data_IF_537741176976
#
_entry.id   IF_537741176976
#
_cell.length_a   1.000
_cell.length_b   1.000
_cell.length_c   1.000
_cell.angle_alpha   90.00
_cell.angle_beta   90.00
_cell.angle_gamma   90.00
#
_symmetry.space_group_name_H-M   'P 1'
#
loop_
_entity.id
_entity.type
_entity.pdbx_description
1 polymer ?
#
# COMPACT_ATOMS: atom_id res chain seq x y z
N UNK A 1 34.57 -38.61 -24.28
CA UNK A 1 34.21 -38.03 -23.08
C UNK A 1 35.13 -37.52 -22.38
N UNK A 2 35.52 -36.93 -22.75
CA UNK A 2 36.88 -35.93 -21.89
C UNK A 2 36.77 -34.33 -22.19
N UNK A 3 36.03 -34.18 -23.52
CA UNK A 3 35.67 -32.46 -23.87
C UNK A 3 34.40 -32.09 -23.29
N UNK A 4 33.49 -32.59 -22.55
CA UNK A 4 32.17 -32.46 -22.22
C UNK A 4 32.25 -32.55 -20.44
N UNK A 5 33.28 -32.67 -20.32
CA UNK A 5 33.97 -32.09 -18.57
C UNK A 5 34.05 -31.06 -18.68
N UNK A 6 35.07 -30.36 -19.89
CA UNK A 6 35.66 -29.43 -20.05
C UNK A 6 34.94 -27.91 -20.59
N UNK A 7 33.92 -28.26 -20.98
CA UNK A 7 32.97 -27.53 -20.98
C UNK A 7 31.57 -26.78 -19.98
N UNK A 8 31.45 -27.87 -19.24
CA UNK A 8 30.59 -27.99 -17.53
C UNK A 8 31.51 -27.55 -16.53
N UNK A 9 32.73 -27.33 -16.65
CA UNK A 9 33.67 -26.88 -15.79
C UNK A 9 33.82 -25.17 -15.68
N UNK A 10 33.85 -24.87 -17.31
CA UNK A 10 33.74 -23.58 -17.65
C UNK A 10 32.30 -23.00 -17.34
N UNK A 11 30.90 -22.99 -17.12
CA UNK A 11 29.85 -22.22 -17.30
C UNK A 11 29.55 -22.11 -15.86
N UNK A 12 30.56 -22.71 -14.82
CA UNK A 12 30.59 -22.52 -13.65
C UNK A 12 31.44 -21.28 -12.30
N UNK A 13 31.71 -20.63 -13.60
CA UNK A 13 32.75 -19.56 -12.89
C UNK A 13 32.41 -18.15 -12.79
N UNK A 14 30.73 -17.40 -13.19
CA UNK A 14 30.44 -16.36 -13.41
C UNK A 14 29.36 -15.82 -12.24
N UNK A 15 29.70 -16.30 -11.15
CA UNK A 15 28.57 -15.85 -10.31
C UNK A 15 29.72 -15.65 -9.00
N UNK A 16 31.24 -14.75 -8.90
CA UNK A 16 31.45 -13.74 -7.77
C UNK A 16 31.70 -12.46 -8.20
N UNK A 17 31.55 -11.88 -8.65
CA UNK A 17 31.88 -10.05 -8.32
C UNK A 17 30.81 -9.29 -7.73
N UNK A 18 31.13 -9.55 -6.49
CA UNK A 18 30.71 -8.80 -5.27
C UNK A 18 31.62 -7.07 -5.69
N UNK A 19 31.31 -5.98 -6.81
CA UNK A 19 31.79 -5.17 -6.45
C UNK A 19 32.34 -4.65 -5.60
N UNK A 20 33.02 -4.56 -4.56
CA UNK A 20 33.48 -3.71 -3.39
C UNK A 20 33.68 -2.31 -3.52
N UNK A 21 32.68 -1.29 -3.70
CA UNK A 21 33.17 0.24 -3.63
C UNK A 21 34.04 0.36 -2.96
N UNK A 22 35.23 0.84 -3.02
CA UNK A 22 36.19 1.53 -2.21
C UNK A 22 35.67 2.73 -1.74
N UNK A 23 35.43 2.99 -0.52
CA UNK A 23 35.21 4.33 0.78
C UNK A 23 36.49 4.59 0.64
N UNK A 24 36.62 5.85 -0.08
CA UNK A 24 37.40 7.29 -0.06
C UNK A 24 37.30 7.60 1.35
N UNK A 25 38.52 7.82 2.26
CA UNK A 25 38.39 9.03 3.05
C UNK A 25 38.31 9.97 2.47
N UNK A 26 37.77 11.53 2.84
CA UNK A 26 38.26 12.83 3.09
C UNK A 26 37.14 13.41 3.61
N UNK A 27 37.33 13.26 5.08
CA UNK A 27 36.14 14.54 6.04
C UNK A 27 36.63 16.07 5.57
N UNK A 28 35.67 16.39 4.60
CA UNK A 28 35.79 17.75 4.45
C UNK A 28 34.89 18.30 5.66
N UNK A 29 35.52 19.25 6.41
CA UNK A 29 34.50 19.86 6.86
C UNK A 29 34.33 21.00 6.08
N UNK A 30 32.49 20.97 6.32
CA UNK A 30 31.65 21.79 6.04
C UNK A 30 31.27 22.77 6.93
N UNK A 31 32.22 23.62 7.34
CA UNK A 31 31.48 24.76 8.51
C UNK A 31 30.81 25.68 7.38
N UNK A 32 29.47 25.51 7.19
CA UNK A 32 28.50 27.18 7.32
C UNK A 32 27.47 27.03 7.45
N UNK A 33 27.19 27.03 8.73
CA UNK A 33 25.95 28.43 9.65
C UNK A 33 24.88 28.20 8.14
N UNK A 34 24.18 27.84 8.88
CA UNK A 34 22.31 28.15 8.92
C UNK A 34 21.83 27.58 10.51
N UNK A 35 20.93 28.49 10.88
CA UNK A 35 20.02 28.16 12.28
C UNK A 35 18.86 27.66 11.50
N UNK A 36 18.88 26.07 11.35
CA UNK A 36 17.40 25.80 11.45
C UNK A 36 16.89 25.69 12.73
N UNK A 37 15.74 27.16 12.64
CA UNK A 37 15.38 26.84 13.75
C UNK A 37 14.52 25.65 13.84
N UNK A 38 14.46 24.83 14.38
CA UNK A 38 14.01 23.56 15.33
C UNK A 38 13.10 24.03 15.80
N UNK A 39 11.58 24.12 14.50
CA UNK A 39 10.43 24.22 14.64
C UNK A 39 10.14 23.36 15.86
N UNK A 40 9.55 23.34 17.12
CA UNK A 40 9.73 22.43 18.25
C UNK A 40 8.53 21.84 17.86
N UNK A 41 7.74 21.16 16.95
CA UNK A 41 6.39 20.30 16.49
C UNK A 41 6.06 20.36 17.96
N UNK A 42 4.32 20.26 17.35
CA UNK A 42 3.60 20.56 18.43
C UNK A 42 3.48 19.12 19.00
N UNK A 43 3.55 18.74 19.90
CA UNK A 43 3.74 17.51 21.01
C UNK A 43 2.37 16.65 20.60
N UNK A 44 1.56 17.17 20.43
CA UNK A 44 0.40 16.53 19.80
C UNK A 44 0.16 15.77 18.59
N UNK A 45 1.13 16.10 17.77
CA UNK A 45 0.91 15.48 16.32
C UNK A 45 1.07 13.85 16.50
N UNK A 46 -0.06 13.43 16.71
CA UNK A 46 -0.26 11.24 16.87
C UNK A 46 0.66 10.78 15.93
N UNK A 47 1.23 9.75 16.14
CA UNK A 47 1.69 8.76 15.52
C UNK A 47 0.93 7.65 14.50
N UNK A 48 -0.18 8.02 14.68
CA UNK A 48 -1.19 7.30 14.21
C UNK A 48 -1.27 6.86 12.70
N UNK A 49 -2.36 6.12 12.52
CA UNK A 49 -2.51 5.56 11.26
C UNK A 49 -3.38 5.94 10.11
N UNK A 50 -3.24 6.26 9.13
CA UNK A 50 -3.82 6.89 8.24
C UNK A 50 -4.91 5.72 8.09
N UNK A 51 -6.23 6.19 8.17
CA UNK A 51 -7.64 5.59 8.07
C UNK A 51 -7.97 6.05 6.58
N UNK A 52 -8.47 5.40 6.00
CA UNK A 52 -9.65 5.85 4.67
C UNK A 52 -10.81 4.41 4.55
N UNK A 53 -12.28 5.66 4.82
CA UNK A 53 -13.48 4.82 4.68
C UNK A 53 -13.37 4.63 3.26
N UNK A 54 -14.34 3.95 3.16
CA UNK A 54 -14.57 3.66 1.68
C UNK A 54 -16.52 4.04 1.65
N UNK A 55 -16.85 4.73 0.62
CA UNK A 55 -18.19 4.74 1.02
C UNK A 55 -19.02 4.90 -0.54
N UNK A 56 -19.85 3.98 -1.02
CA UNK A 56 -20.60 2.85 0.51
C UNK A 56 -19.74 1.52 0.65
N UNK A 57 -19.97 1.38 1.93
CA UNK A 57 -19.71 0.06 2.49
C UNK A 57 -19.76 -0.94 1.51
N UNK A 58 -18.20 -1.83 1.16
CA UNK A 58 -18.79 -2.84 0.19
C UNK A 58 -18.86 -4.15 0.68
N UNK A 59 -20.52 -4.56 0.43
CA UNK A 59 -21.03 -5.88 1.04
C UNK A 59 -20.30 -7.14 0.70
N UNK A 60 -20.12 -8.37 1.07
CA UNK A 60 -20.08 -9.31 0.45
C UNK A 60 -19.08 -9.21 -0.60
N UNK A 61 -17.74 -8.52 -0.83
CA UNK A 61 -16.78 -8.95 -1.87
C UNK A 61 -16.47 -9.76 -2.69
N UNK A 62 -16.48 -9.96 -3.40
CA UNK A 62 -16.18 -11.45 -4.35
C UNK A 62 -14.64 -10.83 -5.07
N UNK A 63 -13.76 -11.81 -5.77
CA UNK A 63 -12.82 -12.15 -6.39
C UNK A 63 -12.98 -11.72 -7.76
N UNK A 64 -12.02 -10.31 -8.04
CA UNK A 64 -12.55 -9.75 -9.56
C UNK A 64 -14.20 -8.70 -9.47
N UNK A 65 -14.36 -8.50 -8.23
CA UNK A 65 -15.55 -7.44 -8.06
C UNK A 65 -15.10 -6.11 -8.23
N UNK A 66 -15.65 -5.75 -8.42
CA UNK A 66 -15.68 -3.77 -8.74
C UNK A 66 -16.88 -3.04 -8.55
N UNK A 67 -15.87 -1.97 -7.73
CA UNK A 67 -16.99 -1.37 -6.23
C UNK A 67 -16.79 0.26 -6.70
N UNK A 68 -17.70 0.88 -7.38
CA UNK A 68 -18.04 2.16 -7.56
C UNK A 68 -18.11 2.60 -5.53
N UNK A 69 -16.71 3.46 -5.72
CA UNK A 69 -17.14 3.98 -3.99
C UNK A 69 -16.57 5.37 -4.49
N UNK A 70 -16.33 5.69 -3.39
CA UNK A 70 -15.83 7.25 -2.74
C UNK A 70 -15.02 7.03 -1.31
N UNK A 71 -13.10 7.17 -1.44
CA UNK A 71 -12.54 7.12 -0.43
C UNK A 71 -12.22 8.47 0.32
N UNK A 72 -12.66 8.46 1.44
CA UNK A 72 -12.18 9.73 2.18
C UNK A 72 -12.14 9.31 3.62
N UNK A 73 -10.71 10.61 3.92
CA UNK A 73 -9.60 10.45 5.12
C UNK A 73 -10.72 10.65 6.31
N UNK A 74 -10.79 9.28 7.00
CA UNK A 74 -11.47 9.16 8.52
C UNK A 74 -10.46 9.90 9.09
N UNK A 75 -8.82 9.17 9.54
CA UNK A 75 -7.93 9.92 10.00
C UNK A 75 -6.56 10.67 9.31
N UNK A 76 -5.95 11.32 9.32
CA UNK A 76 -4.69 11.24 8.88
C UNK A 76 -3.68 12.02 10.01
N UNK A 77 -2.57 11.22 10.27
CA UNK A 77 -1.41 11.50 11.16
C UNK A 77 -0.86 12.51 10.59
N UNK A 78 0.36 13.52 11.28
CA UNK A 78 1.79 13.75 10.34
C UNK A 78 1.70 13.39 9.53
N UNK A 79 2.25 13.76 7.97
CA UNK A 79 2.64 12.92 7.14
C UNK A 79 4.14 12.57 7.18
N UNK A 80 4.92 12.78 8.06
CA UNK A 80 6.50 12.28 8.77
C UNK A 80 6.15 11.01 9.08
N UNK A 81 4.64 10.66 9.51
CA UNK A 81 5.13 9.19 10.16
C UNK A 81 4.43 8.05 9.01
N UNK A 82 4.34 8.76 8.43
CA UNK A 82 3.37 8.15 7.06
C UNK A 82 4.57 7.28 6.50
N UNK A 83 4.59 6.18 5.32
CA UNK A 83 4.96 5.41 4.58
C UNK A 83 5.35 6.09 3.72
N UNK A 84 6.14 6.85 2.48
CA UNK A 84 6.08 7.08 1.34
C UNK A 84 4.84 6.79 0.54
N UNK A 85 4.37 5.52 0.18
CA UNK A 85 3.31 5.25 -0.32
C UNK A 85 2.04 5.48 0.12
N UNK A 86 1.82 5.54 1.41
CA UNK A 86 0.51 6.43 1.87
C UNK A 86 0.62 7.63 2.03
N UNK A 87 1.64 8.06 2.00
CA UNK A 87 1.57 9.28 1.99
C UNK A 87 1.52 9.95 0.38
N UNK A 88 2.02 9.26 -0.46
CA UNK A 88 1.49 9.90 -2.05
C UNK A 88 0.18 9.68 -2.32
N UNK A 89 -0.29 8.53 -1.85
CA UNK A 89 -1.75 8.26 -1.91
C UNK A 89 -2.82 9.00 -1.14
N UNK A 90 -2.30 9.82 0.48
CA UNK A 90 -2.79 10.96 0.73
C UNK A 90 -2.97 11.82 0.21
N UNK A 91 -1.74 12.34 -0.39
CA UNK A 91 -1.53 13.62 -0.89
C UNK A 91 -2.70 13.60 -2.83
N UNK A 92 -2.17 12.39 -2.96
CA UNK A 92 -3.07 12.50 -4.29
C UNK A 92 -4.79 12.35 -4.24
N UNK A 93 -5.00 11.94 -2.89
CA UNK A 93 -6.65 11.59 -2.40
C UNK A 93 -7.35 13.64 -2.43
N UNK A 94 -6.34 13.76 -2.43
CA UNK A 94 -6.94 15.45 -1.53
C UNK A 94 -6.15 16.00 -0.24
N UNK A 95 -5.10 15.11 0.14
CA UNK A 95 -4.23 15.37 1.60
C UNK A 95 -5.43 15.28 2.95
N UNK A 96 -5.39 16.25 3.82
CA UNK A 96 -6.10 15.33 5.31
C UNK A 96 -7.54 15.49 5.12
N UNK A 97 -7.55 16.09 4.34
CA UNK A 97 -9.67 16.03 4.19
C UNK A 97 -10.12 15.30 2.62
N UNK A 98 -8.84 14.50 1.91
CA UNK A 98 -9.01 13.92 0.98
C UNK A 98 -9.99 13.09 0.68
N UNK A 99 -11.12 13.43 -0.63
CA UNK A 99 -11.73 12.54 -0.87
C UNK A 99 -12.09 12.26 -2.41
N UNK A 100 -11.99 11.32 -2.63
CA UNK A 100 -11.82 10.82 -4.08
C UNK A 100 -12.66 9.68 -4.50
N UNK A 101 -13.58 9.49 -5.68
CA UNK A 101 -14.46 8.86 -6.44
C UNK A 101 -13.60 7.90 -6.90
N UNK A 102 -13.47 6.81 -6.39
CA UNK A 102 -12.79 5.24 -7.16
C UNK A 102 -13.63 4.03 -7.85
N UNK A 103 -12.51 3.12 -8.31
CA UNK A 103 -13.40 2.04 -8.31
C UNK A 103 -12.47 1.18 -7.27
N UNK A 104 -13.62 0.51 -6.27
CA UNK A 104 -12.01 -0.43 -5.57
C UNK A 104 -12.63 -1.74 -6.39
N UNK A 105 -11.58 -2.44 -6.36
CA UNK A 105 -11.07 -3.71 -7.35
C UNK A 105 -10.93 -4.51 -6.34
N UNK A 106 -11.15 -5.98 -6.43
CA UNK A 106 -10.91 -6.82 -5.49
C UNK A 106 -10.03 -8.14 -6.11
N UNK A 107 -8.91 -7.91 -6.22
CA UNK A 107 -7.94 -8.30 -6.95
C UNK A 107 -7.89 -10.29 -5.76
N UNK A 108 -7.74 -11.03 -6.21
CA UNK A 108 -7.72 -12.50 -6.10
C UNK A 108 -6.72 -13.20 -6.98
N UNK A 109 -5.69 -14.32 -6.51
CA UNK A 109 -4.98 -15.01 -7.66
C UNK A 109 -5.82 -15.50 -8.06
N UNK A 110 -5.29 -15.32 -9.52
CA UNK A 110 -5.76 -15.64 -11.13
C UNK A 110 -6.73 -15.10 -11.59
N UNK A 111 -7.42 -14.05 -11.06
CA UNK A 111 -7.98 -12.74 -11.70
C UNK A 111 -7.13 -11.74 -12.22
N UNK A 112 -7.38 -11.34 -13.32
CA UNK A 112 -7.00 -10.10 -13.83
C UNK A 112 -7.86 -9.00 -14.06
N UNK A 113 -7.21 -8.45 -12.96
CA UNK A 113 -8.17 -6.34 -12.94
C UNK A 113 -7.57 -5.15 -13.64
N UNK A 114 -6.63 -5.47 -14.61
CA UNK A 114 -6.20 -4.48 -15.40
C UNK A 114 -7.52 -3.64 -16.47
N UNK A 115 -7.13 -2.96 -16.11
CA UNK A 115 -8.17 -1.72 -16.96
C UNK A 115 -9.60 -1.69 -16.36
N UNK A 116 -10.10 -2.56 -15.49
CA UNK A 116 -11.19 -3.27 -14.98
C UNK A 116 -11.74 -1.60 -14.64
N UNK A 117 -12.91 -1.44 -14.59
CA UNK A 117 -13.81 -0.30 -14.06
C UNK A 117 -14.15 0.62 -14.81
N UNK A 118 -14.90 1.88 -14.72
CA UNK A 118 -15.24 2.89 -15.10
C UNK A 118 -14.84 4.28 -14.84
N UNK A 119 -14.05 4.19 -13.78
CA UNK A 119 -13.69 5.36 -12.90
C UNK A 119 -12.44 5.82 -13.74
N UNK A 120 -11.63 6.95 -13.42
CA UNK A 120 -10.57 7.23 -13.83
C UNK A 120 -9.16 6.68 -12.49
N UNK A 121 -9.66 6.79 -11.37
CA UNK A 121 -8.75 6.42 -10.07
C UNK A 121 -8.96 4.87 -9.67
N UNK A 122 -8.56 3.98 -10.51
CA UNK A 122 -8.70 2.67 -9.32
C UNK A 122 -7.96 2.40 -7.81
N UNK A 123 -8.55 1.51 -7.01
CA UNK A 123 -7.83 1.51 -5.72
C UNK A 123 -7.84 -0.39 -5.85
N UNK A 124 -6.96 -0.71 -6.23
CA UNK A 124 -7.04 -2.62 -6.34
C UNK A 124 -6.55 -2.72 -5.40
N UNK A 125 -7.10 -4.00 -4.06
CA UNK A 125 -6.71 -4.36 -2.88
C UNK A 125 -6.73 -6.02 -3.25
N UNK A 126 -5.94 -6.46 -3.14
CA UNK A 126 -5.36 -7.80 -3.54
C UNK A 126 -5.48 -7.97 -1.64
N UNK A 127 -5.75 -9.25 -1.21
CA UNK A 127 -6.15 -9.93 -0.07
C UNK A 127 -5.73 -11.09 -0.24
N UNK A 128 -4.99 -11.61 0.77
CA UNK A 128 -4.29 -13.37 0.57
C UNK A 128 -5.76 -13.95 0.86
N UNK A 129 -6.17 -15.14 -0.43
CA UNK A 129 -7.26 -16.25 -0.16
C UNK A 129 -6.60 -17.22 1.12
N UNK A 130 -8.28 -16.88 1.54
CA UNK A 130 -8.15 -17.78 2.90
C UNK A 130 -8.02 -16.81 4.27
N UNK A 131 -7.72 -15.39 4.16
CA UNK A 131 -7.62 -15.14 5.52
C UNK A 131 -9.11 -15.13 6.59
N UNK A 132 -8.90 -15.93 7.66
CA UNK A 132 -10.34 -16.30 8.15
C UNK A 132 -10.61 -14.72 8.54
N UNK A 133 -11.72 -14.69 8.24
CA UNK A 133 -12.72 -13.80 9.00
C UNK A 133 -13.79 -14.47 10.24
N UNK A 134 -13.15 -13.85 11.40
CA UNK A 134 -13.49 -14.07 12.75
C UNK A 134 -14.65 -13.34 13.37
N UNK A 135 -16.29 -13.91 13.13
CA UNK A 135 -17.16 -13.69 13.36
C UNK A 135 -17.52 -13.68 14.58
N UNK A 136 -17.11 -14.14 15.11
CA UNK A 136 -17.06 -14.75 16.97
C UNK A 136 -16.99 -13.63 18.14
N UNK A 137 -16.37 -12.53 17.00
CA UNK A 137 -15.70 -11.50 18.38
C UNK A 137 -16.67 -10.10 17.43
N UNK A 138 -16.89 -9.37 18.16
CA UNK A 138 -17.66 -8.26 18.21
C UNK A 138 -16.84 -7.28 17.80
N UNK A 139 -16.52 -6.62 16.69
CA UNK A 139 -15.55 -5.84 16.25
C UNK A 139 -15.42 -5.13 14.89
N UNK A 140 -14.68 -4.46 14.43
CA UNK A 140 -13.66 -5.08 12.85
C UNK A 140 -12.44 -5.93 13.19
N UNK A 141 -12.55 -6.53 12.44
CA UNK A 141 -10.93 -7.52 12.12
C UNK A 141 -10.12 -6.58 11.09
N UNK A 142 -8.86 -6.84 11.14
CA UNK A 142 -8.06 -6.35 10.35
C UNK A 142 -7.37 -7.31 9.95
N UNK A 143 -7.49 -7.21 8.11
CA UNK A 143 -7.07 -8.03 7.35
C UNK A 143 -5.79 -7.64 6.24
N UNK A 144 -4.52 -8.36 6.06
CA UNK A 144 -3.58 -7.69 5.79
C UNK A 144 -3.59 -7.67 4.08
N UNK A 145 -3.37 -6.54 3.34
CA UNK A 145 -3.51 -6.70 1.81
C UNK A 145 -2.68 -5.90 1.40
N UNK A 146 -2.28 -5.77 -0.11
CA UNK A 146 -1.78 -5.23 -0.87
C UNK A 146 -2.76 -4.31 -1.54
N UNK A 147 -2.81 -2.65 -1.49
CA UNK A 147 -3.18 -1.76 -2.06
C UNK A 147 -2.28 -1.18 -3.34
N UNK A 148 -2.83 -1.18 -4.43
CA UNK A 148 -2.08 -0.36 -5.65
C UNK A 148 -3.72 0.72 -5.95
N UNK A 149 -2.94 2.18 -5.92
CA UNK A 149 -3.92 3.04 -6.77
C UNK A 149 -3.25 3.26 -7.71
N UNK A 150 -3.84 3.29 -8.55
CA UNK A 150 -3.95 4.05 -9.85
C UNK A 150 -4.79 5.00 -10.93
N UNK A 151 -3.96 5.76 -11.50
CA UNK A 151 -4.77 6.65 -11.88
C UNK A 151 -4.81 6.57 -13.90
N UNK A 152 -5.54 6.27 -14.54
CA UNK A 152 -5.50 5.89 -16.03
C UNK A 152 -4.97 7.67 -16.85
N UNK A 153 -5.59 8.56 -16.21
CA UNK A 153 -5.48 9.54 -17.13
C UNK A 153 -4.19 10.88 -16.58
N UNK A 154 -4.18 10.71 -15.51
CA UNK A 154 -2.99 10.87 -14.79
C UNK A 154 -1.34 10.39 -15.26
N UNK A 155 -1.44 8.93 -15.27
CA UNK A 155 -0.85 8.70 -15.33
C UNK A 155 -0.13 8.15 -14.03
N UNK A 156 -0.61 7.93 -12.52
CA UNK A 156 -0.12 7.77 -11.53
C UNK A 156 -0.15 6.01 -11.17
N UNK A 157 0.38 5.79 -10.27
CA UNK A 157 0.63 4.10 -9.69
C UNK A 157 1.08 4.32 -8.33
N UNK A 158 0.59 3.60 -7.18
CA UNK A 158 1.18 3.76 -6.05
C UNK A 158 0.84 2.99 -5.50
N UNK A 159 1.88 1.86 -4.65
CA UNK A 159 1.83 0.55 -4.16
C UNK A 159 1.85 0.46 -2.87
N UNK A 160 1.28 0.17 -1.64
CA UNK A 160 1.16 0.06 -0.80
C UNK A 160 0.98 -1.34 0.14
N UNK A 161 1.73 -1.75 1.13
CA UNK A 161 0.89 -2.96 2.03
C UNK A 161 0.03 -1.92 3.32
N UNK A 162 -1.10 -2.56 3.24
CA UNK A 162 -2.16 -2.19 3.99
C UNK A 162 -2.73 -3.00 4.84
N UNK A 163 -3.94 -2.66 5.72
CA UNK A 163 -5.11 -3.82 6.81
C UNK A 163 -6.49 -2.91 6.20
N UNK A 164 -7.29 -4.01 5.97
CA UNK A 164 -8.65 -3.76 5.09
C UNK A 164 -9.35 -3.73 6.73
N UNK A 165 -10.17 -3.17 7.13
CA UNK A 165 -11.36 -3.22 7.82
C UNK A 165 -12.45 -4.24 7.90
N UNK A 166 -12.45 -5.51 8.17
CA UNK A 166 -13.48 -6.07 8.04
C UNK A 166 -14.48 -6.06 8.99
N UNK A 167 -15.74 -6.29 8.84
CA UNK A 167 -17.08 -7.04 9.73
C UNK A 167 -17.46 -8.21 9.50
N UNK A 168 -17.98 -8.73 10.04
CA UNK A 168 -19.05 -9.91 10.17
C UNK A 168 -20.19 -9.37 10.85
N UNK A 169 -21.14 -9.30 10.04
CA UNK A 169 -22.23 -8.77 10.74
C UNK A 169 -23.11 -10.48 11.41
N UNK A 170 -23.45 -10.34 12.25
CA UNK A 170 -23.57 -11.98 13.29
C UNK A 170 -25.16 -12.37 13.00
N UNK A 171 -25.72 -11.02 12.46
CA UNK A 171 -27.77 -11.33 12.56
C UNK A 171 -27.93 -12.18 11.60
N UNK A 172 -27.02 -12.02 9.64
CA UNK A 172 -27.75 -11.64 8.63
C UNK A 172 -25.77 -12.87 7.88
N UNK A 173 -25.00 -12.85 8.75
CA UNK A 173 -24.08 -13.20 8.16
C UNK A 173 -22.91 -12.56 7.01
N UNK A 174 -23.57 -11.13 6.92
CA UNK A 174 -22.50 -10.27 5.54
C UNK A 174 -21.50 -10.10 6.04
N UNK A 175 -20.36 -9.96 5.42
CA UNK A 175 -19.07 -9.29 5.52
C UNK A 175 -19.04 -8.18 4.72
N UNK A 176 -18.57 -6.84 5.32
CA UNK A 176 -18.41 -5.27 5.30
C UNK A 176 -17.19 -5.36 5.17
N UNK A 177 -16.98 -4.49 3.41
CA UNK A 177 -15.20 -3.96 3.86
C UNK A 177 -15.93 -2.37 4.14
N UNK A 178 -15.02 -2.18 5.02
CA UNK A 178 -15.46 -0.28 5.68
C UNK A 178 -13.79 0.58 5.27
N UNK A 179 -12.95 0.55 5.89
CA UNK A 179 -11.81 1.17 6.31
C UNK A 179 -10.46 0.06 5.29
N UNK A 180 -9.44 1.52 4.75
CA UNK A 180 -8.24 0.97 4.14
C UNK A 180 -7.40 1.83 5.40
N UNK A 181 -6.23 1.04 6.30
CA UNK A 181 -5.22 1.73 6.90
C UNK A 181 -3.50 1.41 6.59
N UNK A 182 -3.75 2.70 6.21
CA UNK A 182 -2.32 2.93 5.53
C UNK A 182 -1.48 3.77 6.99
#
# INVERSE_FOLDING_TARGET
MRFFLLMLLLVLLDFATAASVPRRSKARSLTHRWPQTLTTRNATASSGTLSLNIDPDIINPVCGGIYEANINVQTAPDPFYLSKACNNVLNYIGGMKGNKDVDIIFACTGFDTSGAGTRDVKVILNTQADFPINAGSSGTQMIPANMELASVQDNVFYDSEVNLGVKRNTGNGNITLQYIYC
#
